data_IF_065337179850
#
_entry.id   IF_065337179850
#
_cell.length_a   1.000
_cell.length_b   1.000
_cell.length_c   1.000
_cell.angle_alpha   90.00
_cell.angle_beta   90.00
_cell.angle_gamma   90.00
#
_symmetry.space_group_name_H-M   'P 1'
#
loop_
_entity.id
_entity.type
_entity.pdbx_description
1 polymer ?
#
# COMPACT_ATOMS: atom_id res chain seq x y z
N UNK A 1 -26.87 59.01 3.14
CA UNK A 1 -27.47 58.04 2.66
C UNK A 1 -26.68 56.78 1.64
N UNK A 2 -25.99 57.44 0.65
CA UNK A 2 -24.99 56.97 -0.15
C UNK A 2 -23.97 55.42 0.34
N UNK A 3 -23.39 56.36 1.40
CA UNK A 3 -22.64 55.40 2.06
C UNK A 3 -23.07 54.19 2.87
N UNK A 4 -24.10 54.31 3.47
CA UNK A 4 -24.45 53.03 4.78
C UNK A 4 -25.32 52.19 3.13
N UNK A 5 -25.58 52.54 2.05
CA UNK A 5 -25.80 51.47 1.33
C UNK A 5 -24.56 50.44 0.54
N UNK A 6 -23.37 51.64 0.28
CA UNK A 6 -22.19 50.98 0.38
C UNK A 6 -21.54 49.83 1.14
N UNK A 7 -21.83 50.05 2.15
CA UNK A 7 -21.33 49.24 3.52
C UNK A 7 -21.90 48.14 3.85
N UNK A 8 -23.57 48.25 2.99
CA UNK A 8 -24.23 46.96 3.26
C UNK A 8 -23.77 46.16 1.96
N UNK A 9 -23.76 46.54 1.19
CA UNK A 9 -23.48 46.21 -0.36
C UNK A 9 -22.41 45.26 0.31
N UNK A 10 -21.00 45.58 1.23
CA UNK A 10 -19.45 45.18 1.06
C UNK A 10 -20.05 44.32 2.53
N UNK A 11 -20.54 44.45 3.48
CA UNK A 11 -20.79 43.52 4.04
C UNK A 11 -21.68 42.02 3.20
N UNK A 12 -22.18 42.49 2.41
CA UNK A 12 -23.19 41.10 1.46
C UNK A 12 -22.24 40.26 1.15
N UNK A 13 -21.01 41.10 0.46
CA UNK A 13 -19.69 40.79 -0.37
C UNK A 13 -18.58 39.82 0.88
N UNK A 14 -18.33 40.26 2.01
CA UNK A 14 -17.80 39.63 2.69
C UNK A 14 -18.55 38.17 2.99
N UNK A 15 -19.92 38.42 3.79
CA UNK A 15 -20.72 37.65 3.88
C UNK A 15 -20.71 36.09 2.98
N UNK A 16 -20.79 36.73 1.84
CA UNK A 16 -20.56 35.75 0.52
C UNK A 16 -19.46 34.79 0.71
N UNK A 17 -18.34 35.71 0.55
CA UNK A 17 -16.81 35.14 0.63
C UNK A 17 -16.70 34.14 1.70
N UNK A 18 -16.86 34.45 3.12
CA UNK A 18 -17.30 33.91 4.41
C UNK A 18 -17.60 32.42 3.85
N UNK A 19 -19.35 32.28 3.35
CA UNK A 19 -19.75 31.43 3.09
C UNK A 19 -19.24 30.19 1.92
N UNK A 20 -19.00 31.14 1.27
CA UNK A 20 -17.45 30.58 0.16
C UNK A 20 -16.75 29.84 0.58
N UNK A 21 -15.87 30.14 1.74
CA UNK A 21 -14.58 29.81 2.08
C UNK A 21 -14.55 29.33 2.90
N UNK A 22 -15.89 28.53 3.69
CA UNK A 22 -16.81 27.00 4.43
C UNK A 22 -16.73 26.32 3.77
N UNK A 23 -17.36 26.59 1.90
CA UNK A 23 -17.10 25.30 1.38
C UNK A 23 -16.40 24.81 0.07
N UNK A 24 -15.41 26.04 0.08
CA UNK A 24 -14.40 26.24 -1.09
C UNK A 24 -13.48 25.01 -0.09
N UNK A 25 -12.69 23.98 -1.23
CA UNK A 25 -11.52 23.56 -1.27
C UNK A 25 -10.63 22.70 0.38
N UNK A 26 -11.49 22.88 1.18
CA UNK A 26 -11.03 22.43 2.53
C UNK A 26 -12.19 22.52 3.94
N UNK A 27 -13.11 22.48 2.92
CA UNK A 27 -14.50 22.32 4.05
C UNK A 27 -14.52 20.65 4.98
N UNK A 28 -14.62 20.59 6.21
CA UNK A 28 -15.04 19.38 6.92
C UNK A 28 -15.53 18.39 6.27
N UNK A 29 -16.81 18.57 5.52
CA UNK A 29 -17.69 17.37 4.78
C UNK A 29 -16.39 16.76 3.64
N UNK A 30 -15.42 17.71 3.27
CA UNK A 30 -14.60 17.01 2.18
C UNK A 30 -12.98 16.15 3.01
N UNK A 31 -12.96 16.84 4.06
CA UNK A 31 -11.46 16.45 4.51
C UNK A 31 -12.09 14.69 5.54
N UNK A 32 -13.53 14.87 6.32
CA UNK A 32 -14.24 13.57 6.87
C UNK A 32 -14.03 12.40 5.67
N UNK A 33 -14.58 12.62 4.54
CA UNK A 33 -14.56 11.76 3.31
C UNK A 33 -13.09 11.28 3.09
N UNK A 34 -12.22 12.35 2.86
CA UNK A 34 -10.73 11.54 2.39
C UNK A 34 -10.37 10.45 3.71
N UNK A 35 -10.40 11.20 4.62
CA UNK A 35 -10.14 10.28 5.85
C UNK A 35 -10.71 9.16 6.11
N UNK A 36 -12.03 8.67 5.89
CA UNK A 36 -12.75 7.62 5.73
C UNK A 36 -12.12 6.52 4.52
N UNK A 37 -11.97 6.91 3.35
CA UNK A 37 -11.59 6.73 2.30
C UNK A 37 -9.90 5.91 2.76
N UNK A 38 -9.03 6.67 3.23
CA UNK A 38 -7.80 6.45 3.67
C UNK A 38 -8.11 5.49 5.15
N UNK A 39 -9.38 5.23 6.04
CA UNK A 39 -8.97 4.07 7.07
C UNK A 39 -9.76 2.93 6.30
N UNK A 40 -10.60 2.94 5.64
CA UNK A 40 -10.59 1.94 4.62
C UNK A 40 -9.72 1.21 3.92
N UNK A 41 -8.35 2.06 3.11
CA UNK A 41 -7.43 1.72 2.64
C UNK A 41 -6.63 0.97 2.96
N UNK A 42 -6.16 1.73 3.90
CA UNK A 42 -5.32 1.47 5.05
C UNK A 42 -5.61 -0.05 5.65
N UNK A 43 -7.24 -0.50 6.02
CA UNK A 43 -8.22 -1.72 6.31
C UNK A 43 -7.64 -2.72 5.45
N UNK A 44 -7.38 -2.50 4.00
CA UNK A 44 -7.16 -3.13 3.09
C UNK A 44 -5.67 -4.17 2.90
N UNK A 45 -5.17 -2.74 2.99
CA UNK A 45 -3.27 -3.21 3.02
C UNK A 45 -2.89 -3.80 3.97
N UNK A 46 -3.75 -3.38 4.99
CA UNK A 46 -3.45 -4.69 6.26
C UNK A 46 -3.36 -6.11 6.13
N UNK A 47 -4.55 -6.12 5.70
CA UNK A 47 -5.45 -7.74 4.79
C UNK A 47 -4.17 -8.16 4.06
N UNK A 48 -3.93 -7.69 3.14
CA UNK A 48 -3.02 -7.70 2.21
C UNK A 48 -1.49 -8.39 2.19
N UNK A 49 -0.80 -7.19 3.15
CA UNK A 49 0.38 -7.46 4.03
C UNK A 49 0.52 -8.92 4.57
N UNK A 50 -0.44 -8.93 5.21
CA UNK A 50 -0.13 -9.95 6.43
C UNK A 50 -0.71 -11.59 5.82
N UNK A 51 -1.25 -11.31 4.28
CA UNK A 51 -1.45 -12.47 3.58
C UNK A 51 -0.04 -12.62 2.76
N UNK A 52 0.70 -11.34 2.81
CA UNK A 52 1.78 -11.71 1.61
C UNK A 52 2.90 -12.11 2.39
N UNK A 53 3.17 -11.89 3.46
CA UNK A 53 4.10 -12.39 4.79
C UNK A 53 3.62 -13.96 4.58
N UNK A 54 2.84 -14.60 5.47
CA UNK A 54 2.45 -15.95 5.06
C UNK A 54 2.79 -16.48 4.19
N UNK A 55 2.63 -15.69 2.65
CA UNK A 55 2.67 -16.40 1.37
C UNK A 55 4.56 -16.60 1.18
N UNK A 56 4.79 -15.74 1.54
CA UNK A 56 6.49 -15.43 1.35
C UNK A 56 7.69 -16.61 2.22
N UNK A 57 6.74 -16.47 3.48
CA UNK A 57 7.04 -17.95 4.51
C UNK A 57 6.85 -18.89 3.80
N UNK A 58 5.61 -19.61 3.28
CA UNK A 58 5.35 -20.54 2.62
C UNK A 58 6.21 -20.68 1.21
N UNK A 59 6.43 -19.72 0.26
CA UNK A 59 7.26 -20.15 -0.51
C UNK A 59 9.05 -20.61 -0.23
N UNK A 60 9.30 -19.50 1.01
CA UNK A 60 10.12 -19.90 1.60
C UNK A 60 10.72 -21.14 2.04
N UNK A 61 9.42 -21.71 3.04
CA UNK A 61 9.83 -22.85 3.41
C UNK A 61 9.67 -24.48 2.23
N UNK A 62 9.17 -23.72 1.15
CA UNK A 62 8.93 -24.70 0.00
C UNK A 62 9.85 -24.34 -0.98
N UNK A 63 10.73 -23.95 -0.69
CA UNK A 63 12.25 -23.20 -1.48
C UNK A 63 13.34 -24.23 -0.94
N UNK A 64 13.32 -24.32 0.22
CA UNK A 64 14.01 -24.89 1.65
C UNK A 64 14.05 -26.23 1.50
N UNK A 65 12.79 -26.78 1.48
CA UNK A 65 12.38 -28.45 1.07
C UNK A 65 12.89 -28.88 0.34
N UNK A 66 12.32 -27.93 -0.95
CA UNK A 66 13.60 -28.65 -2.34
C UNK A 66 14.82 -28.56 -2.25
N UNK A 67 15.27 -27.30 -2.18
CA UNK A 67 16.78 -27.59 -1.73
C UNK A 67 17.31 -28.59 -1.14
N UNK A 68 16.77 -28.72 -0.20
CA UNK A 68 17.21 -30.41 1.05
C UNK A 68 16.65 -31.68 0.07
N UNK A 69 15.92 -31.25 -0.88
CA UNK A 69 15.70 -32.81 -1.44
C UNK A 69 17.16 -33.09 -2.48
N UNK A 70 17.37 -31.81 -2.96
CA UNK A 70 17.79 -31.71 -4.11
C UNK A 70 19.43 -31.95 -3.53
N UNK A 71 19.95 -31.87 -2.93
CA UNK A 71 20.94 -31.66 -1.82
C UNK A 71 21.30 -33.56 -1.40
N UNK A 72 19.94 -34.46 -0.99
CA UNK A 72 20.38 -35.61 -1.02
C UNK A 72 19.95 -36.62 -2.25
N UNK A 73 19.31 -36.36 -3.45
CA UNK A 73 19.30 -36.64 -4.66
C UNK A 73 21.06 -36.62 -5.43
N UNK A 74 21.53 -35.46 -4.87
CA UNK A 74 22.99 -35.21 -5.61
C UNK A 74 23.91 -35.72 -4.50
N UNK A 75 24.33 -36.15 -3.33
CA UNK A 75 24.71 -36.11 -2.52
C UNK A 75 25.06 -37.79 -2.06
N UNK A 76 23.73 -38.36 -1.86
CA UNK A 76 23.47 -40.20 -1.52
C UNK A 76 23.04 -40.74 -3.00
N UNK A 77 22.64 -40.17 -4.18
CA UNK A 77 22.14 -40.94 -5.18
C UNK A 77 23.07 -40.18 -6.53
N UNK A 78 23.69 -39.33 -6.36
CA UNK A 78 24.73 -39.11 -7.63
C UNK A 78 24.04 -38.35 -8.67
N UNK A 79 22.33 -37.87 -8.00
CA UNK A 79 21.94 -37.99 -9.42
C UNK A 79 22.32 -35.65 -9.49
N UNK A 80 22.30 -36.14 -11.42
CA UNK A 80 22.43 -34.60 -11.70
C UNK A 80 21.19 -34.25 -12.58
N UNK A 81 20.83 -33.01 -12.52
CA UNK A 81 19.90 -32.50 -13.48
C UNK A 81 20.10 -32.71 -15.13
N UNK A 82 19.08 -33.18 -15.96
CA UNK A 82 19.58 -32.95 -17.50
C UNK A 82 20.47 -31.53 -17.97
N UNK A 83 21.06 -31.89 -18.57
CA UNK A 83 22.35 -31.01 -18.74
C UNK A 83 22.94 -29.97 -18.21
N UNK A 84 22.91 -31.29 -16.72
CA UNK A 84 24.04 -30.37 -16.24
C UNK A 84 25.24 -30.58 -15.68
N UNK A 85 26.58 -30.52 -16.11
CA UNK A 85 28.17 -31.08 -15.88
C UNK A 85 28.54 -30.89 -14.49
N UNK A 86 28.35 -31.91 -13.82
CA UNK A 86 28.59 -32.13 -12.07
C UNK A 86 30.44 -32.10 -11.98
N UNK A 87 30.99 -30.93 -11.45
CA UNK A 87 32.62 -31.15 -10.35
C UNK A 87 32.89 -31.28 -9.39
N UNK A 88 33.40 -32.79 -9.32
CA UNK A 88 33.40 -33.25 -7.81
C UNK A 88 35.07 -32.99 -7.57
N UNK A 89 35.26 -31.91 -6.67
CA UNK A 89 36.63 -31.71 -6.38
C UNK A 89 36.80 -33.30 -5.13
N UNK A 90 37.90 -33.54 -5.11
CA UNK A 90 38.08 -34.59 -4.54
C UNK A 90 40.20 -33.87 -3.94
N UNK A 91 40.09 -34.40 -2.80
CA UNK A 91 41.42 -33.77 -2.26
C UNK A 91 42.12 -34.94 -1.83
#
# INVERSE_FOLDING_TARGET
MLIKFLIAILLIFIALLQHRLWQGDGGIAQTQQYQRQLEALQKQLAIKQQRNEVLKAEVQDLRKGQEAIEEIARYDLGLIKKDETFFQVIE
#
